data_IF_962803663436
#
_entry.id   IF_962803663436
#
_cell.length_a   1.000
_cell.length_b   1.000
_cell.length_c   1.000
_cell.angle_alpha   90.00
_cell.angle_beta   90.00
_cell.angle_gamma   90.00
#
_symmetry.space_group_name_H-M   'P 1'
#
loop_
_entity.id
_entity.type
_entity.pdbx_description
1 polymer ?
#
# COMPACT_ATOMS: atom_id res chain seq x y z
N UNK A 1 -6.53 -1.40 -22.03
CA UNK A 1 -6.77 -2.15 -20.71
C UNK A 1 -6.13 -1.72 -19.66
N UNK A 2 -6.68 -2.46 -18.56
CA UNK A 2 -6.11 -2.03 -17.25
C UNK A 2 -5.68 -2.84 -16.47
N UNK A 3 -4.92 -2.62 -15.81
CA UNK A 3 -4.03 -4.20 -14.73
C UNK A 3 -5.00 -3.82 -12.89
N UNK A 4 -5.24 -4.87 -11.90
CA UNK A 4 -5.25 -4.77 -10.99
C UNK A 4 -4.40 -4.94 -9.95
N UNK A 5 -4.43 -3.61 -9.24
CA UNK A 5 -3.06 -3.71 -8.21
C UNK A 5 -3.39 -3.60 -6.82
N UNK A 6 -2.83 -3.78 -5.79
CA UNK A 6 -2.49 -3.51 -4.36
C UNK A 6 -2.21 -2.22 -4.14
N UNK A 7 -2.24 -1.63 -3.19
CA UNK A 7 -1.05 -0.62 -2.42
C UNK A 7 -1.43 -0.67 -0.68
N UNK A 8 -0.37 -1.41 -0.48
CA UNK A 8 -0.25 -1.51 1.23
C UNK A 8 0.47 -0.75 2.22
N UNK A 9 -0.01 -0.47 3.04
CA UNK A 9 0.68 0.23 4.09
C UNK A 9 0.79 -0.38 5.42
N UNK A 10 1.52 -1.02 6.14
CA UNK A 10 1.56 -1.94 7.33
C UNK A 10 1.57 -0.34 8.73
N UNK A 11 1.40 -0.70 9.81
CA UNK A 11 2.22 -0.23 11.21
C UNK A 11 1.49 -1.32 11.66
N UNK A 12 2.14 -1.37 12.93
CA UNK A 12 1.96 -1.80 14.58
C UNK A 12 0.96 -3.14 14.54
N UNK A 13 -0.57 -2.42 14.15
CA UNK A 13 -1.56 -3.39 14.74
C UNK A 13 -2.62 -3.17 13.31
N UNK A 14 -2.34 -2.56 12.41
CA UNK A 14 -3.28 -2.49 10.89
C UNK A 14 -2.40 -2.83 10.14
N UNK A 15 -3.13 -3.23 8.91
CA UNK A 15 -2.57 -2.74 7.47
C UNK A 15 -4.03 -2.41 6.21
N UNK A 16 -3.70 -0.99 5.65
CA UNK A 16 -3.88 -0.31 4.57
C UNK A 16 -4.41 -0.85 3.95
N UNK A 17 -4.98 -1.33 3.30
CA UNK A 17 -5.04 -1.82 1.76
C UNK A 17 -6.11 -1.40 0.63
N UNK A 18 -5.34 -0.86 -0.49
CA UNK A 18 -6.37 0.34 -1.35
C UNK A 18 -6.32 -1.05 -2.40
N UNK A 19 -7.42 -1.23 -3.20
CA UNK A 19 -7.29 -2.02 -4.65
C UNK A 19 -7.84 -1.18 -5.48
N UNK A 20 -7.11 -0.87 -6.87
CA UNK A 20 -7.36 -0.01 -7.96
C UNK A 20 -7.39 -0.73 -8.87
N UNK A 21 -7.84 -0.45 -10.19
CA UNK A 21 -7.49 -0.73 -11.47
C UNK A 21 -6.66 0.42 -12.11
N UNK A 22 -5.53 0.16 -12.48
CA UNK A 22 -4.39 1.25 -13.15
C UNK A 22 -5.01 0.95 -14.73
N UNK A 23 -5.12 2.26 -15.45
CA UNK A 23 -5.07 1.96 -16.74
C UNK A 23 -4.13 2.32 -17.59
N UNK A 24 -3.69 1.16 -18.64
CA UNK A 24 -2.40 1.74 -19.10
C UNK A 24 -2.16 3.14 -19.55
N UNK A 25 -3.84 3.95 -19.94
CA UNK A 25 -3.48 5.61 -20.58
C UNK A 25 -2.78 6.14 -19.12
N UNK A 26 -1.59 6.59 -18.74
CA UNK A 26 -0.90 7.36 -17.71
C UNK A 26 -1.43 8.39 -17.31
N UNK A 27 -2.89 9.50 -18.41
CA UNK A 27 -3.29 10.28 -18.12
C UNK A 27 -4.85 10.33 -17.79
N UNK A 28 -5.01 8.92 -17.50
CA UNK A 28 -6.94 8.79 -17.11
C UNK A 28 -6.46 8.23 -15.69
N UNK A 29 -7.52 8.46 -14.39
CA UNK A 29 -7.10 8.64 -13.34
C UNK A 29 -7.45 7.27 -13.21
N UNK A 30 -7.06 6.87 -11.61
CA UNK A 30 -6.75 5.47 -11.14
C UNK A 30 -8.28 5.24 -10.52
N UNK A 31 -8.44 4.37 -11.15
CA UNK A 31 -10.18 3.53 -10.87
C UNK A 31 -9.87 2.77 -9.40
N UNK A 32 -10.83 3.57 -8.13
CA UNK A 32 -10.33 2.90 -7.07
C UNK A 32 -11.43 1.74 -6.72
N UNK A 33 -11.21 0.24 -6.64
CA UNK A 33 -11.89 -0.62 -6.45
C UNK A 33 -12.76 -0.76 -4.90
N UNK A 34 -11.61 -0.14 -3.75
CA UNK A 34 -11.70 -1.20 -2.36
C UNK A 34 -11.04 -0.42 -1.64
N UNK A 35 -11.49 0.35 -0.47
CA UNK A 35 -10.28 0.96 0.56
C UNK A 35 -10.64 -0.11 2.12
N UNK A 36 -9.81 -0.83 2.23
CA UNK A 36 -10.39 -1.79 3.66
C UNK A 36 -9.01 -1.35 4.68
N UNK A 37 -8.99 -1.56 5.71
CA UNK A 37 -8.06 -1.79 7.21
C UNK A 37 -8.25 -3.21 7.23
N UNK A 38 -7.12 -4.10 7.29
CA UNK A 38 -6.94 -5.14 8.24
C UNK A 38 -6.07 -4.91 9.49
N UNK A 39 -7.28 -5.30 10.23
CA UNK A 39 -6.48 -4.99 11.69
C UNK A 39 -6.32 -6.63 12.28
N UNK A 40 -4.58 -6.41 12.85
CA UNK A 40 -4.09 -7.67 13.00
C UNK A 40 -5.27 -8.32 15.00
N UNK A 41 -5.52 -9.30 14.94
CA UNK A 41 -5.77 -10.17 15.67
C UNK A 41 -4.94 -9.86 17.00
N UNK A 42 -5.82 -9.87 18.09
CA UNK A 42 -4.80 -9.37 19.40
C UNK A 42 -4.41 -11.09 20.43
N UNK A 43 -3.40 -10.88 20.88
CA UNK A 43 -2.52 -12.04 21.74
C UNK A 43 -1.35 -12.19 21.21
N UNK A 44 -1.13 -13.85 20.70
CA UNK A 44 0.10 -14.09 20.04
C UNK A 44 0.11 -13.51 19.23
N UNK A 45 1.10 -12.70 18.64
CA UNK A 45 1.97 -12.21 18.01
C UNK A 45 2.37 -13.33 16.52
N UNK A 46 2.46 -14.36 16.82
CA UNK A 46 2.78 -15.27 15.84
C UNK A 46 1.78 -15.94 14.97
N UNK A 47 0.79 -16.13 15.76
CA UNK A 47 -0.39 -16.43 15.10
C UNK A 47 -1.47 -15.58 14.69
N UNK A 48 -1.06 -14.30 15.30
CA UNK A 48 -1.96 -12.99 14.25
C UNK A 48 -0.72 -12.94 13.00
N UNK A 49 0.37 -12.95 12.83
CA UNK A 49 1.07 -13.23 11.46
C UNK A 49 0.42 -14.41 11.01
N UNK A 50 0.32 -15.49 11.39
CA UNK A 50 -0.13 -16.53 10.20
C UNK A 50 -1.47 -16.13 9.92
N UNK A 51 -2.07 -15.53 10.30
CA UNK A 51 -3.94 -14.94 10.20
C UNK A 51 -3.50 -14.55 8.86
N UNK A 52 -2.71 -12.84 9.21
CA UNK A 52 -2.22 -11.92 8.45
C UNK A 52 -1.78 -12.35 6.75
N UNK A 53 -1.09 -13.26 7.09
CA UNK A 53 -0.24 -13.87 6.04
C UNK A 53 -1.25 -14.82 4.83
N UNK A 54 -2.21 -15.68 5.72
CA UNK A 54 -3.17 -16.10 5.26
C UNK A 54 -4.08 -15.31 4.07
N UNK A 55 -4.34 -14.32 5.11
CA UNK A 55 -5.57 -13.12 4.36
C UNK A 55 -5.12 -12.53 3.40
N UNK A 56 -3.68 -12.20 3.25
CA UNK A 56 -3.14 -11.45 1.97
C UNK A 56 -3.43 -12.53 1.01
N UNK A 57 -2.51 -13.85 1.41
CA UNK A 57 -2.67 -15.30 -0.27
C UNK A 57 -3.94 -14.79 -0.63
N UNK A 58 -5.32 -14.98 0.25
CA UNK A 58 -6.44 -15.50 -0.42
C UNK A 58 -7.11 -14.38 -0.99
N UNK A 59 -7.05 -12.93 -0.55
CA UNK A 59 -7.18 -11.81 -1.22
C UNK A 59 -6.57 -11.37 -2.22
N UNK A 60 -5.34 -11.83 -3.05
CA UNK A 60 -4.93 -11.72 -3.86
C UNK A 60 -5.21 -13.12 -4.68
N UNK A 61 -5.49 -13.88 -4.22
CA UNK A 61 -5.61 -15.36 -5.47
C UNK A 61 -6.96 -14.78 -5.64
N UNK A 62 -8.13 -14.25 -4.79
CA UNK A 62 -9.82 -14.57 -5.17
C UNK A 62 -9.71 -13.19 -5.92
N UNK A 63 -9.20 -11.84 -5.46
CA UNK A 63 -9.22 -10.68 -6.86
C UNK A 63 -8.28 -10.97 -7.99
N UNK A 64 -7.65 -11.89 -8.07
CA UNK A 64 -6.88 -11.62 -9.48
C UNK A 64 -5.60 -10.67 -9.17
N UNK A 65 -5.56 -10.20 -8.15
CA UNK A 65 -4.21 -9.09 -8.16
C UNK A 65 -3.45 -9.55 -9.20
N UNK A 66 -2.92 -8.75 -9.98
CA UNK A 66 -1.48 -8.23 -10.93
C UNK A 66 -0.45 -7.69 -10.30
N UNK A 67 -0.42 -6.93 -9.29
CA UNK A 67 0.66 -6.23 -8.73
C UNK A 67 0.53 -5.99 -7.62
N UNK A 68 1.38 -5.83 -6.98
CA UNK A 68 1.15 -5.03 -5.13
C UNK A 68 2.30 -4.45 -5.00
N UNK A 69 2.33 -2.90 -4.60
CA UNK A 69 2.89 -2.16 -4.08
C UNK A 69 2.60 -1.65 -2.78
N UNK A 70 4.24 -2.28 -2.18
CA UNK A 70 4.11 -1.75 -0.83
C UNK A 70 4.94 -0.63 -0.22
N UNK A 71 4.15 0.06 1.26
CA UNK A 71 5.29 0.90 1.12
C UNK A 71 6.52 0.34 2.32
N UNK A 72 7.94 0.76 2.12
CA UNK A 72 9.00 0.35 2.21
C UNK A 72 9.21 0.56 3.58
N UNK A 73 10.46 0.05 4.36
CA UNK A 73 10.60 0.87 5.85
C UNK A 73 11.40 1.43 5.44
N UNK A 74 11.04 2.72 6.32
CA UNK A 74 12.10 3.99 6.70
C UNK A 74 13.63 3.47 7.46
N UNK A 75 14.64 4.27 7.23
CA UNK A 75 15.27 4.54 8.42
C UNK A 75 14.62 5.65 9.61
N UNK A 76 14.26 5.27 11.12
CA UNK A 76 14.28 6.11 12.17
C UNK A 76 15.24 7.34 12.16
N UNK A 77 14.40 8.57 12.00
CA UNK A 77 14.88 9.96 12.53
C UNK A 77 15.03 9.73 14.21
N UNK A 78 16.05 9.07 14.39
CA UNK A 78 16.26 9.41 16.05
C UNK A 78 16.16 7.82 16.78
N UNK A 79 15.82 7.47 17.84
CA UNK A 79 15.54 6.42 18.52
C UNK A 79 14.30 5.52 17.69
N UNK A 80 15.01 4.14 17.53
CA UNK A 80 13.82 3.59 17.28
C UNK A 80 13.20 2.59 18.51
N UNK A 81 12.08 3.34 17.76
CA UNK A 81 10.72 2.53 19.23
C UNK A 81 10.19 0.88 18.97
N UNK A 82 9.42 0.58 20.13
CA UNK A 82 8.78 -1.12 19.79
C UNK A 82 7.99 -1.32 18.75
N UNK A 83 6.98 0.04 18.66
CA UNK A 83 6.36 0.20 17.27
C UNK A 83 6.73 0.00 16.33
N UNK A 84 7.85 0.72 15.91
CA UNK A 84 8.52 0.95 14.57
C UNK A 84 9.19 -0.52 14.23
N UNK A 85 10.01 -1.30 15.34
CA UNK A 85 10.10 -2.93 14.98
C UNK A 85 8.93 -3.62 14.41
N UNK A 86 7.64 -3.61 15.65
CA UNK A 86 6.52 -4.14 15.18
C UNK A 86 5.62 -4.19 13.81
N UNK A 87 5.86 -3.01 13.16
CA UNK A 87 5.47 -2.57 12.09
C UNK A 87 6.57 -2.95 11.05
N UNK A 88 7.78 -3.01 11.48
CA UNK A 88 7.96 -3.71 10.45
C UNK A 88 8.37 -5.51 10.11
N UNK A 89 7.71 -5.92 11.48
CA UNK A 89 7.94 -7.34 11.00
C UNK A 89 6.27 -8.14 10.67
N UNK A 90 5.48 -6.81 10.68
CA UNK A 90 3.78 -6.77 9.99
C UNK A 90 4.14 -6.55 8.41
N UNK A 91 4.80 -5.97 8.26
CA UNK A 91 5.55 -5.57 6.69
C UNK A 91 6.19 -6.47 5.93
N UNK A 92 7.08 -7.57 6.75
CA UNK A 92 7.41 -8.46 6.01
C UNK A 92 6.44 -9.55 6.42
N UNK A 93 5.79 -9.90 7.05
CA UNK A 93 4.78 -10.79 6.77
C UNK A 93 3.78 -10.94 5.31
N UNK A 94 3.02 -9.23 5.29
CA UNK A 94 3.07 -8.88 4.09
C UNK A 94 3.64 -9.13 2.85
N UNK A 95 5.11 -8.37 3.06
CA UNK A 95 6.15 -8.79 1.70
C UNK A 95 5.76 -10.22 1.44
N UNK A 96 6.41 -10.96 2.24
CA UNK A 96 6.17 -12.65 2.10
C UNK A 96 5.46 -13.52 1.46
N UNK A 97 3.77 -13.02 2.22
CA UNK A 97 2.86 -13.11 1.14
C UNK A 97 2.25 -12.91 0.38
N UNK A 98 2.61 -11.94 -0.16
CA UNK A 98 2.38 -11.30 -1.00
C UNK A 98 3.09 -11.86 -2.18
N UNK A 99 4.57 -11.94 -2.40
CA UNK A 99 5.55 -12.51 -3.14
C UNK A 99 5.62 -13.91 -3.42
N UNK A 100 4.82 -14.95 -2.23
CA UNK A 100 4.65 -15.97 -2.74
C UNK A 100 3.60 -16.24 -4.24
N UNK A 101 2.46 -15.50 -4.06
CA UNK A 101 1.44 -15.50 -4.93
C UNK A 101 1.07 -14.46 -6.22
N UNK A 102 2.38 -13.38 -5.91
CA UNK A 102 2.12 -12.71 -6.86
C UNK A 102 3.98 -12.11 -7.32
N UNK A 103 4.06 -12.37 -8.88
CA UNK A 103 5.56 -12.20 -8.64
C UNK A 103 5.65 -10.44 -8.97
N UNK A 104 5.32 -9.75 -9.44
CA UNK A 104 4.82 -8.60 -9.21
C UNK A 104 4.73 -7.64 -8.00
N UNK A 105 5.30 -8.13 -6.88
CA UNK A 105 5.57 -7.11 -5.99
C UNK A 105 6.62 -6.62 -5.42
N UNK A 106 6.35 -5.47 -5.30
CA UNK A 106 7.93 -4.46 -5.02
C UNK A 106 7.21 -3.42 -3.82
N UNK A 107 8.54 -3.05 -3.53
CA UNK A 107 7.92 -1.78 -2.35
C UNK A 107 8.74 -0.60 -2.48
N UNK A 108 8.68 0.78 -2.33
CA UNK A 108 9.07 1.65 -2.29
C UNK A 108 8.64 2.61 -1.03
N UNK A 109 9.51 2.92 -0.71
CA UNK A 109 9.91 4.17 0.18
C UNK A 109 9.07 5.27 -0.02
N UNK A 110 8.71 6.43 1.18
CA UNK A 110 8.15 7.74 0.94
C UNK A 110 9.18 8.55 0.61
N UNK A 111 10.49 8.41 0.79
CA UNK A 111 11.53 9.22 0.57
C UNK A 111 11.77 8.78 -1.15
N UNK A 112 11.62 8.16 -1.53
CA UNK A 112 11.71 7.51 -3.12
C UNK A 112 10.65 8.30 -3.69
N UNK A 113 9.34 8.63 -3.47
CA UNK A 113 8.40 8.95 -3.94
C UNK A 113 8.72 10.78 -3.81
N UNK A 114 9.21 10.88 -2.97
CA UNK A 114 9.13 12.92 -2.64
C UNK A 114 10.80 13.17 -3.56
N UNK A 115 11.67 11.88 -3.85
CA UNK A 115 12.70 12.74 -4.80
C UNK A 115 11.67 12.34 -6.31
N UNK A 116 11.30 11.66 -6.74
CA UNK A 116 11.37 10.73 -8.01
C UNK A 116 10.10 11.28 -8.31
N UNK A 117 8.85 11.35 -7.76
CA UNK A 117 7.88 11.53 -8.56
C UNK A 117 7.24 12.80 -8.92
N UNK A 118 8.01 13.91 -8.45
CA UNK A 118 7.33 15.30 -8.85
C UNK A 118 7.85 16.32 -8.24
N UNK A 119 7.57 17.38 -7.81
CA UNK A 119 8.41 18.80 -7.10
C UNK A 119 7.88 18.67 -5.57
N UNK A 120 6.41 18.10 -4.93
CA UNK A 120 6.35 17.87 -3.93
C UNK A 120 7.45 16.60 -2.96
N UNK A 121 6.41 16.97 -1.75
CA UNK A 121 6.60 16.20 -0.35
C UNK A 121 5.72 15.06 -0.45
N UNK A 122 6.06 14.06 -0.19
CA UNK A 122 4.93 13.42 -0.25
C UNK A 122 3.52 13.62 0.28
N UNK A 123 4.15 14.24 2.22
CA UNK A 123 3.28 15.05 2.93
C UNK A 123 2.37 15.77 1.81
N UNK A 124 2.90 16.34 1.07
CA UNK A 124 2.01 17.59 0.25
C UNK A 124 0.88 16.96 -0.40
N UNK A 125 1.48 16.21 -1.38
CA UNK A 125 0.29 15.27 -2.13
C UNK A 125 -0.87 14.69 -0.91
N UNK A 126 -0.68 14.01 -0.13
CA UNK A 126 -1.31 13.30 0.81
C UNK A 126 -2.54 14.30 1.14
N UNK A 127 -2.05 15.77 1.60
CA UNK A 127 -2.86 16.74 1.84
C UNK A 127 -4.07 17.25 1.08
N UNK A 128 -3.46 17.36 -0.41
CA UNK A 128 -4.45 17.82 -1.20
C UNK A 128 -5.42 17.21 -1.84
N UNK A 129 -6.37 17.81 -1.29
CA UNK A 129 -7.46 17.12 -1.74
C UNK A 129 -8.40 17.35 -3.05
N UNK A 130 -7.30 18.02 -4.33
CA UNK A 130 -7.73 18.48 -5.67
C UNK A 130 -7.06 17.34 -6.84
N UNK A 131 -5.82 17.23 -5.75
CA UNK A 131 -4.67 16.16 -6.48
C UNK A 131 -5.53 14.75 -6.52
N UNK A 132 -6.06 14.28 -5.13
CA UNK A 132 -6.53 13.19 -5.29
C UNK A 132 -7.98 13.05 -6.45
N UNK A 133 -8.71 14.15 -6.13
CA UNK A 133 -9.69 14.60 -6.93
C UNK A 133 -9.74 14.41 -8.52
N UNK A 134 -8.34 14.70 -8.85
CA UNK A 134 -8.05 14.82 -10.13
C UNK A 134 -7.57 13.32 -10.86
N UNK A 135 -6.83 12.12 -9.70
CA UNK A 135 -5.40 11.18 -9.86
C UNK A 135 -6.78 10.03 -10.03
N UNK A 136 -7.85 10.04 -9.25
CA UNK A 136 -8.76 8.95 -8.73
C UNK A 136 -9.62 8.99 -9.33
N UNK A 137 -10.43 7.64 -9.29
CA UNK A 137 -12.04 7.86 -9.73
C UNK A 137 -12.71 6.51 -9.32
N UNK A 138 -14.18 5.98 -9.17
CA UNK A 138 -14.48 4.96 -8.67
C UNK A 138 -15.16 4.75 -7.41
N UNK A 139 -14.34 4.87 -6.47
CA UNK A 139 -14.86 4.90 -5.07
C UNK A 139 -14.39 6.09 -4.40
N UNK A 140 -14.87 6.16 -2.71
CA UNK A 140 -14.56 7.06 -1.92
C UNK A 140 -13.28 6.90 -1.76
N UNK A 141 -12.26 7.21 -1.34
CA UNK A 141 -10.72 7.09 -0.88
C UNK A 141 -10.54 8.00 0.30
N UNK A 142 -10.35 7.39 1.84
CA UNK A 142 -10.42 7.74 3.03
C UNK A 142 -9.27 8.08 2.88
N UNK A 143 -8.76 9.54 4.35
CA UNK A 143 -7.73 10.45 4.03
C UNK A 143 -6.75 9.27 4.69
N UNK A 144 -6.65 8.45 5.46
CA UNK A 144 -6.41 7.20 5.59
C UNK A 144 -5.35 6.73 4.47
N UNK A 145 -6.24 6.31 3.73
CA UNK A 145 -5.18 5.33 2.81
C UNK A 145 -5.10 6.05 1.66
N UNK A 146 -4.75 7.31 1.27
CA UNK A 146 -3.95 8.33 0.57
C UNK A 146 -2.76 7.75 -0.05
N UNK A 147 -1.78 7.62 1.39
CA UNK A 147 -0.63 6.76 1.75
C UNK A 147 -0.46 5.71 0.69
N UNK A 148 -1.67 5.08 0.68
CA UNK A 148 -1.58 3.33 0.33
C UNK A 148 -1.35 3.62 -1.60
N UNK A 149 -2.41 4.37 -1.49
CA UNK A 149 -3.02 4.86 -3.00
C UNK A 149 -1.79 5.85 -3.69
N UNK A 150 -0.59 6.39 -2.81
CA UNK A 150 0.37 7.40 -3.65
C UNK A 150 1.38 6.23 -3.90
N UNK A 151 1.41 4.90 -3.15
CA UNK A 151 2.45 3.93 -4.06
C UNK A 151 1.95 3.66 -5.19
N UNK A 152 0.50 3.80 -5.84
CA UNK A 152 0.23 3.18 -6.48
C UNK A 152 0.55 4.20 -7.75
N UNK A 153 0.28 5.61 -7.43
CA UNK A 153 0.43 6.37 -8.59
C UNK A 153 1.93 6.69 -8.71
N UNK A 154 2.97 6.73 -7.57
CA UNK A 154 4.30 6.71 -7.98
C UNK A 154 4.47 5.56 -8.86
N UNK A 155 4.47 4.31 -8.71
CA UNK A 155 4.73 3.08 -9.52
C UNK A 155 4.38 3.01 -10.60
N UNK A 156 3.06 3.67 -11.11
CA UNK A 156 2.55 3.86 -12.00
C UNK A 156 3.53 4.66 -12.86
N UNK A 157 4.03 5.77 -12.40
CA UNK A 157 5.07 6.88 -13.37
C UNK A 157 6.34 6.72 -13.40
N UNK A 158 6.83 4.77 -13.27
CA UNK A 158 8.30 4.92 -12.48
C UNK A 158 8.45 3.11 -14.47
#
# INVERSE_FOLDING_TARGET
MSKRYLGMSASSEVVTVVEAEIPDDISAPIIILGDSTWKLQKGDRAAAYAVLHQQCVDHIRENKIEGIVIKASAVPQGAARLNLLVSAEVRGVVMAAAASVCSNTTDITAGSISRNYGDHKIAEYLADDGFWASVTTGGSLRKTSREATMLLVAHRNT
#
